data_IF_921985902329
#
_entry.id   IF_921985902329
#
_cell.length_a   1.000
_cell.length_b   1.000
_cell.length_c   1.000
_cell.angle_alpha   90.00
_cell.angle_beta   90.00
_cell.angle_gamma   90.00
#
_symmetry.space_group_name_H-M   'P 1'
#
loop_
_entity.id
_entity.type
_entity.pdbx_description
1 polymer ?
#
# COMPACT_ATOMS: atom_id res chain seq x y z
N UNK A 1 -4.62 -11.87 2.94
CA UNK A 1 -5.19 -11.31 2.08
C UNK A 1 -4.47 -11.62 0.47
N UNK A 2 -5.29 -11.72 -0.57
CA UNK A 2 -4.98 -11.54 -1.70
C UNK A 2 -3.87 -10.13 -1.85
N UNK A 3 -4.49 -9.31 -1.82
CA UNK A 3 -4.11 -7.92 -1.78
C UNK A 3 -3.05 -7.97 -1.35
N UNK A 4 -1.97 -8.17 -0.10
CA UNK A 4 -0.77 -8.27 0.61
C UNK A 4 0.24 -8.64 -0.47
N UNK A 5 -0.24 -9.80 -1.65
CA UNK A 5 0.67 -9.80 -2.61
C UNK A 5 0.82 -9.17 -3.82
N UNK A 6 0.00 -8.25 -3.81
CA UNK A 6 0.33 -7.32 -4.87
C UNK A 6 1.34 -6.40 -4.93
N UNK A 7 1.87 -5.66 -5.82
CA UNK A 7 3.08 -4.73 -5.56
C UNK A 7 1.98 -3.36 -4.95
N UNK A 8 3.35 -2.56 -4.61
CA UNK A 8 2.84 -1.32 -4.42
C UNK A 8 2.85 -0.45 -6.08
N UNK A 9 1.75 0.33 -5.94
CA UNK A 9 1.21 1.01 -7.18
C UNK A 9 0.86 2.49 -6.82
N UNK A 10 1.68 3.64 -7.51
CA UNK A 10 0.83 4.77 -7.21
C UNK A 10 0.33 5.34 -8.13
N UNK A 11 -0.31 4.74 -9.37
CA UNK A 11 -1.40 4.91 -10.20
C UNK A 11 -0.68 6.32 -11.04
N UNK A 12 -1.48 6.72 -11.96
CA UNK A 12 -0.95 7.89 -13.04
C UNK A 12 -1.25 9.46 -12.33
N UNK A 13 -1.68 9.69 -11.39
CA UNK A 13 -1.78 10.56 -10.51
C UNK A 13 -1.05 10.94 -10.05
N UNK A 14 -0.94 12.53 -9.77
CA UNK A 14 0.44 13.04 -9.39
C UNK A 14 -0.02 13.54 -8.07
N UNK A 15 -0.75 13.54 -7.55
CA UNK A 15 -0.84 13.74 -5.62
C UNK A 15 0.51 12.85 -4.97
N UNK A 16 0.95 13.24 -3.77
CA UNK A 16 1.59 13.01 -2.49
C UNK A 16 0.84 12.51 -1.44
N UNK A 17 0.39 11.16 -1.99
CA UNK A 17 -0.80 11.00 -0.56
C UNK A 17 -0.10 9.73 0.08
N UNK A 18 0.67 10.52 1.77
CA UNK A 18 1.24 9.25 2.24
C UNK A 18 0.39 7.54 2.46
N UNK A 19 0.65 6.81 2.26
CA UNK A 19 -0.26 5.56 2.32
C UNK A 19 1.00 4.18 2.67
N UNK A 20 0.10 3.51 3.24
CA UNK A 20 1.07 1.98 3.27
C UNK A 20 0.74 0.75 2.32
N UNK A 21 1.58 -0.26 1.98
CA UNK A 21 1.34 -0.93 1.52
C UNK A 21 2.23 -2.61 1.83
N UNK A 22 1.98 -3.72 2.36
CA UNK A 22 2.32 -5.01 2.58
C UNK A 22 3.91 -5.39 2.13
N UNK A 23 4.81 -5.03 1.90
CA UNK A 23 6.00 -5.58 1.31
C UNK A 23 6.29 -7.11 1.18
N UNK A 24 5.92 -7.85 0.75
CA UNK A 24 6.44 -9.20 0.47
C UNK A 24 7.49 -10.11 0.88
N UNK A 25 8.75 -9.18 0.51
CA UNK A 25 9.70 -9.46 0.66
C UNK A 25 10.55 -9.35 2.05
N UNK A 26 9.97 -7.88 2.91
CA UNK A 26 10.37 -7.79 4.14
C UNK A 26 9.75 -8.34 5.15
N UNK A 27 8.27 -8.61 4.52
CA UNK A 27 7.31 -8.95 5.62
C UNK A 27 6.60 -7.94 6.70
N UNK A 28 6.96 -6.27 6.15
CA UNK A 28 6.41 -5.48 6.87
C UNK A 28 5.75 -4.39 5.99
N UNK A 29 4.50 -3.82 6.44
CA UNK A 29 4.18 -2.54 6.24
C UNK A 29 5.10 -1.75 5.98
N UNK A 30 5.05 -0.76 4.52
CA UNK A 30 5.97 0.71 4.50
C UNK A 30 5.06 1.53 3.85
N UNK A 31 5.66 2.37 4.06
CA UNK A 31 4.83 3.93 3.82
C UNK A 31 5.70 4.06 1.93
N UNK A 32 4.73 4.41 1.03
CA UNK A 32 4.42 4.79 -0.21
C UNK A 32 3.95 6.43 -0.60
N UNK A 33 4.21 6.73 -1.05
CA UNK A 33 3.64 7.88 -2.06
C UNK A 33 2.46 7.24 -2.90
N UNK A 34 0.67 7.42 -2.67
CA UNK A 34 -0.21 7.37 -3.73
C UNK A 34 -0.16 8.29 -4.32
N UNK A 35 -0.58 8.22 -5.56
CA UNK A 35 -0.79 9.52 -6.85
C UNK A 35 -2.78 9.91 -6.83
N UNK A 36 -3.20 9.19 -6.04
CA UNK A 36 -4.46 9.91 -5.56
C UNK A 36 -5.62 8.98 -6.35
N UNK A 37 -5.29 8.77 -7.64
CA UNK A 37 -6.41 7.88 -8.49
C UNK A 37 -5.84 6.42 -9.06
N UNK A 38 -6.46 5.27 -9.43
CA UNK A 38 -6.24 3.94 -9.60
C UNK A 38 -5.41 3.35 -8.45
N UNK A 39 -4.39 2.45 -9.34
CA UNK A 39 -3.55 1.38 -8.16
C UNK A 39 -3.93 0.25 -7.86
N UNK A 40 -3.99 -0.37 -6.94
CA UNK A 40 -4.26 -1.44 -6.70
C UNK A 40 -4.69 -1.31 -5.01
N UNK A 41 -5.12 -2.82 -4.41
CA UNK A 41 -6.09 -3.08 -3.27
C UNK A 41 -4.73 -2.94 -1.98
N UNK A 42 -3.21 -3.21 -2.41
CA UNK A 42 -2.27 -3.14 -1.70
C UNK A 42 -2.10 -1.67 -1.23
N UNK A 43 -2.49 -0.83 -0.61
CA UNK A 43 -2.94 0.52 -0.31
C UNK A 43 -3.75 1.00 1.14
N UNK A 44 -3.38 1.48 2.08
CA UNK A 44 -3.92 1.67 3.36
C UNK A 44 -3.44 2.79 3.35
N UNK A 45 -4.32 3.53 4.32
CA UNK A 45 -4.40 4.81 5.20
C UNK A 45 -3.11 4.76 5.86
N UNK A 46 -3.44 3.71 6.97
CA UNK A 46 -2.22 3.86 8.07
C UNK A 46 -1.29 2.05 8.15
N UNK A 47 -0.26 2.25 8.77
CA UNK A 47 -0.07 1.21 8.72
C UNK A 47 -0.12 0.05 10.09
N UNK A 48 -1.56 0.15 10.79
CA UNK A 48 -2.01 -0.54 11.49
C UNK A 48 -3.08 -1.40 10.77
N UNK A 49 -4.08 -0.38 9.75
CA UNK A 49 -4.48 -1.35 8.73
C UNK A 49 -3.89 -1.82 7.96
N UNK A 50 -2.74 -1.86 7.53
CA UNK A 50 -1.65 -2.71 7.19
C UNK A 50 -1.25 -4.10 7.71
N UNK A 51 -1.24 -3.73 8.74
CA UNK A 51 -0.50 -5.05 9.72
C UNK A 51 -1.79 -5.46 10.28
N UNK A 52 -2.97 -4.66 10.46
CA UNK A 52 -3.69 -5.55 11.03
C UNK A 52 -4.50 -6.75 9.85
N UNK A 53 -4.35 -6.54 8.49
CA UNK A 53 -5.15 -7.22 7.44
C UNK A 53 -3.78 -8.14 6.72
N UNK A 54 -2.46 -7.88 6.93
CA UNK A 54 -1.71 -8.61 6.32
C UNK A 54 -0.45 -8.93 7.27
N UNK A 55 -0.63 -9.21 8.29
CA UNK A 55 0.54 -9.34 9.22
C UNK A 55 0.30 -10.63 9.84
#
# INVERSE_FOLDING_TARGET
>A
PSECKLPMDEGPCRARIPTYYFDIKTKKCKEFMYGGCEGNANNFETIDACRQKCN
#
